data_IF_965683472552
#
_entry.id   IF_965683472552
#
_cell.length_a   1.000
_cell.length_b   1.000
_cell.length_c   1.000
_cell.angle_alpha   90.00
_cell.angle_beta   90.00
_cell.angle_gamma   90.00
#
_symmetry.space_group_name_H-M   'P 1'
#
loop_
_entity.id
_entity.type
_entity.pdbx_description
1 polymer ?
#
# COMPACT_ATOMS: atom_id res chain seq x y z
N UNK A 1 -74.45 -14.81 -21.50
CA UNK A 1 -74.03 -16.38 -21.50
C UNK A 1 -72.97 -17.29 -21.55
N UNK A 2 -73.32 -17.34 -19.48
CA UNK A 2 -73.12 -18.89 -18.88
C UNK A 2 -71.32 -18.52 -18.71
N UNK A 3 -70.70 -18.09 -17.09
CA UNK A 3 -71.28 -18.87 -15.89
C UNK A 3 -70.07 -20.35 -15.74
N UNK A 4 -69.46 -20.19 -14.75
CA UNK A 4 -68.96 -20.53 -13.32
C UNK A 4 -67.57 -20.84 -12.92
N UNK A 5 -67.76 -19.87 -11.98
CA UNK A 5 -68.21 -20.87 -10.64
C UNK A 5 -66.97 -21.76 -10.30
N UNK A 6 -66.17 -21.99 -9.63
CA UNK A 6 -65.75 -22.44 -8.09
C UNK A 6 -64.72 -21.93 -7.42
N UNK A 7 -64.19 -21.46 -6.40
CA UNK A 7 -63.41 -21.48 -5.93
C UNK A 7 -64.32 -22.75 -4.49
N UNK A 8 -62.99 -23.58 -4.01
CA UNK A 8 -62.74 -23.21 -3.13
C UNK A 8 -61.39 -23.94 -2.17
N UNK A 9 -60.33 -23.24 -1.25
CA UNK A 9 -59.76 -24.41 -0.38
C UNK A 9 -58.17 -24.21 -0.46
N UNK A 10 -57.51 -23.63 0.37
CA UNK A 10 -56.91 -23.86 1.66
C UNK A 10 -55.90 -25.20 1.54
N UNK A 11 -54.75 -24.41 1.91
CA UNK A 11 -53.70 -25.35 3.03
C UNK A 11 -52.59 -24.09 3.08
N UNK A 12 -52.49 -24.25 4.64
CA UNK A 12 -51.61 -23.45 5.02
C UNK A 12 -49.86 -24.41 4.78
N UNK A 13 -48.82 -23.68 4.86
CA UNK A 13 -47.94 -24.45 4.77
C UNK A 13 -47.02 -23.42 5.12
N UNK A 14 -46.45 -22.89 6.22
CA UNK A 14 -45.35 -22.51 6.97
C UNK A 14 -44.05 -22.69 6.43
N UNK A 15 -43.51 -22.00 6.22
CA UNK A 15 -41.90 -22.78 5.71
C UNK A 15 -41.37 -21.26 5.82
N UNK A 16 -40.82 -21.60 7.38
CA UNK A 16 -39.57 -20.52 7.14
C UNK A 16 -38.70 -20.44 6.75
N UNK A 17 -38.57 -19.12 6.09
CA UNK A 17 -37.26 -19.00 5.65
C UNK A 17 -36.13 -18.32 6.11
N UNK A 18 -35.57 -19.03 6.33
CA UNK A 18 -34.31 -19.36 6.99
C UNK A 18 -33.63 -17.94 6.15
N UNK A 19 -33.40 -16.56 6.42
CA UNK A 19 -33.27 -15.46 6.19
C UNK A 19 -31.30 -15.56 6.35
N UNK A 20 -31.16 -16.30 5.78
CA UNK A 20 -29.33 -16.22 5.42
C UNK A 20 -28.65 -15.22 5.29
N UNK A 21 -27.94 -14.17 6.53
CA UNK A 21 -27.63 -13.20 6.31
C UNK A 21 -26.14 -13.38 5.52
N UNK A 22 -26.13 -12.19 4.30
CA UNK A 22 -25.07 -12.43 3.61
C UNK A 22 -23.51 -12.03 4.87
N UNK A 23 -23.01 -13.18 5.00
CA UNK A 23 -21.61 -13.17 5.98
C UNK A 23 -20.58 -12.11 5.06
N UNK A 24 -20.61 -10.98 5.58
CA UNK A 24 -19.67 -10.27 4.76
C UNK A 24 -18.42 -11.20 4.32
N UNK A 25 -17.75 -11.42 3.26
CA UNK A 25 -16.93 -11.73 2.64
C UNK A 25 -15.60 -11.12 3.19
N UNK A 26 -14.70 -11.45 3.99
CA UNK A 26 -14.07 -11.23 4.83
C UNK A 26 -12.63 -11.61 3.62
N UNK A 27 -13.03 -11.90 2.65
CA UNK A 27 -11.09 -12.29 1.86
C UNK A 27 -11.48 -11.23 0.74
N UNK A 28 -11.00 -10.15 0.79
CA UNK A 28 -10.48 -8.52 0.13
C UNK A 28 -9.29 -9.59 0.19
N UNK A 29 -8.18 -10.47 -0.39
CA UNK A 29 -6.90 -10.68 -0.35
C UNK A 29 -6.31 -9.34 -0.49
N UNK A 30 -5.01 -8.91 0.09
CA UNK A 30 -4.16 -7.84 0.01
C UNK A 30 -3.90 -7.07 -1.39
N UNK A 31 -4.70 -7.99 -2.35
CA UNK A 31 -4.42 -7.20 -3.80
C UNK A 31 -5.64 -6.40 -4.40
N UNK A 32 -6.32 -6.19 -3.29
CA UNK A 32 -7.25 -5.25 -4.22
C UNK A 32 -7.48 -3.82 -3.28
N UNK A 33 -6.35 -3.88 -2.29
CA UNK A 33 -6.43 -2.69 -1.48
C UNK A 33 -5.44 -1.39 -1.84
N UNK A 34 -6.05 -0.19 -2.06
CA UNK A 34 -5.89 1.02 -2.25
C UNK A 34 -4.26 1.43 -1.83
N UNK A 35 -3.51 1.88 -3.05
CA UNK A 35 -1.91 2.32 -3.05
C UNK A 35 -1.79 3.45 -2.55
N UNK A 36 -1.70 4.36 -1.48
CA UNK A 36 -1.22 5.34 -1.85
C UNK A 36 0.64 5.79 -2.19
N UNK A 37 0.35 6.42 -3.35
CA UNK A 37 2.06 6.72 -3.89
C UNK A 37 2.16 8.55 -3.54
N UNK A 38 3.01 8.86 -2.71
CA UNK A 38 3.48 10.14 -2.76
C UNK A 38 4.96 10.45 -3.35
N UNK A 39 4.51 11.37 -4.75
CA UNK A 39 5.59 11.68 -6.22
C UNK A 39 6.42 12.85 -5.43
N UNK A 40 7.64 12.66 -5.28
CA UNK A 40 8.05 14.30 -5.04
C UNK A 40 8.61 14.57 -6.26
N UNK A 41 8.12 15.39 -6.69
CA UNK A 41 8.47 16.15 -8.47
C UNK A 41 8.12 17.57 -8.13
N UNK A 42 9.35 18.32 -8.69
CA UNK A 42 9.20 19.91 -8.57
C UNK A 42 8.64 20.16 -9.67
N UNK A 43 8.79 19.59 -11.05
CA UNK A 43 7.98 19.92 -12.25
C UNK A 43 6.73 19.51 -12.33
N UNK A 44 5.74 20.14 -12.61
CA UNK A 44 4.22 20.14 -12.26
C UNK A 44 4.06 19.43 -13.18
N UNK A 45 4.47 19.52 -14.83
CA UNK A 45 3.81 18.80 -15.80
C UNK A 45 4.00 17.23 -15.76
N UNK A 46 5.51 17.15 -14.95
CA UNK A 46 5.79 15.47 -15.03
C UNK A 46 5.13 14.97 -13.66
N UNK A 47 4.68 16.06 -12.64
CA UNK A 47 3.71 15.28 -11.76
C UNK A 47 2.58 15.00 -12.12
N UNK A 48 2.03 15.73 -13.17
CA UNK A 48 0.43 15.54 -13.56
C UNK A 48 0.43 14.13 -14.77
N UNK A 49 1.48 13.49 -15.33
CA UNK A 49 1.82 12.81 -16.31
C UNK A 49 1.30 11.68 -15.41
N UNK A 50 2.36 11.36 -14.29
CA UNK A 50 2.18 10.45 -13.78
C UNK A 50 0.82 9.94 -13.05
N UNK A 51 0.49 11.00 -12.23
CA UNK A 51 -1.18 11.09 -11.76
C UNK A 51 -2.25 10.96 -12.86
N UNK A 52 -1.72 11.23 -14.38
CA UNK A 52 -3.02 10.95 -15.48
C UNK A 52 -3.01 9.39 -15.83
N UNK A 53 -1.70 9.00 -15.69
CA UNK A 53 -1.52 7.51 -16.44
C UNK A 53 -1.75 6.92 -15.16
N UNK A 54 -1.47 7.41 -13.58
CA UNK A 54 -2.12 5.74 -12.75
C UNK A 54 -3.42 6.03 -12.78
N UNK A 55 -4.65 6.98 -12.61
CA UNK A 55 -5.63 7.29 -13.08
C UNK A 55 -6.12 6.45 -14.55
N UNK A 56 -5.61 6.67 -15.20
CA UNK A 56 -6.08 5.90 -16.58
C UNK A 56 -5.96 4.14 -16.86
N UNK A 57 -4.84 4.10 -15.72
CA UNK A 57 -4.50 2.24 -15.99
C UNK A 57 -4.81 1.67 -15.16
N UNK A 58 -4.98 2.14 -13.94
CA UNK A 58 -5.41 1.81 -12.59
C UNK A 58 -6.26 2.52 -11.17
N UNK A 59 -7.50 1.74 -11.21
CA UNK A 59 -8.02 2.62 -9.84
C UNK A 59 -7.69 2.18 -8.74
N UNK A 60 -6.72 1.29 -8.44
CA UNK A 60 -5.83 0.68 -7.35
C UNK A 60 -4.59 1.60 -6.87
N UNK A 61 -3.93 2.52 -7.85
CA UNK A 61 -3.49 3.51 -7.61
C UNK A 61 -3.52 5.14 -7.30
N UNK A 62 -3.62 5.47 -6.21
CA UNK A 62 -3.82 6.68 -6.49
C UNK A 62 -2.46 7.23 -5.32
N UNK A 63 -1.94 9.06 -6.65
CA UNK A 63 -1.18 9.38 -6.71
C UNK A 63 -1.46 11.28 -5.87
N UNK A 64 -0.15 11.31 -5.08
CA UNK A 64 -0.36 12.73 -4.29
C UNK A 64 1.07 13.53 -4.83
N UNK A 65 1.26 14.41 -5.21
CA UNK A 65 2.52 14.98 -5.57
C UNK A 65 2.56 16.42 -4.68
N UNK A 66 3.86 16.47 -4.15
CA UNK A 66 4.85 17.32 -3.86
C UNK A 66 5.89 18.02 -4.13
N UNK A 67 6.51 19.00 -3.95
CA UNK A 67 7.61 19.42 -4.98
C UNK A 67 8.74 19.51 -4.09
N UNK A 68 8.85 19.11 -2.58
CA UNK A 68 10.03 19.56 -1.93
C UNK A 68 10.15 18.42 -0.97
N UNK A 69 12.06 17.79 -0.56
CA UNK A 69 12.12 16.90 0.29
C UNK A 69 11.00 16.94 1.68
N UNK A 70 11.20 18.36 1.99
CA UNK A 70 10.70 18.53 3.87
C UNK A 70 8.96 18.05 3.40
N UNK A 71 8.17 18.19 2.29
CA UNK A 71 6.78 17.96 1.98
C UNK A 71 7.24 16.79 2.09
N UNK A 72 7.82 15.95 1.37
CA UNK A 72 7.78 14.65 1.46
C UNK A 72 7.92 13.53 2.63
N UNK A 73 8.77 14.35 3.80
CA UNK A 73 8.97 13.43 5.01
C UNK A 73 7.61 13.98 5.96
N UNK A 74 7.35 15.27 6.03
CA UNK A 74 5.76 15.94 6.61
C UNK A 74 4.96 14.66 5.85
N UNK A 75 4.72 14.34 4.64
CA UNK A 75 3.91 13.51 4.04
C UNK A 75 4.24 12.61 4.34
N UNK A 76 5.21 11.38 4.74
CA UNK A 76 5.37 10.20 5.40
C UNK A 76 5.13 9.67 6.59
N UNK A 77 5.28 10.62 7.14
CA UNK A 77 5.25 11.12 8.80
C UNK A 77 3.97 10.76 9.39
N UNK A 78 3.38 12.54 8.03
CA UNK A 78 1.80 12.49 8.96
C UNK A 78 0.47 12.06 8.40
N UNK A 79 0.84 11.37 6.52
CA UNK A 79 0.02 10.94 6.00
C UNK A 79 -0.09 11.91 5.28
N UNK A 80 -1.08 11.99 3.63
CA UNK A 80 -1.68 12.69 3.04
C UNK A 80 -3.13 12.61 2.61
N UNK A 81 -3.50 13.71 2.27
CA UNK A 81 -5.15 13.53 2.32
C UNK A 81 -5.35 13.12 0.97
N UNK A 82 -5.99 12.33 0.49
CA UNK A 82 -6.68 11.64 -0.28
C UNK A 82 -8.42 11.71 -0.34
N UNK A 83 -9.44 12.46 -1.56
CA UNK A 83 -10.54 12.41 -1.25
C UNK A 83 -10.92 12.65 -0.13
N UNK A 84 -10.10 13.78 0.79
CA UNK A 84 -10.70 14.60 1.82
C UNK A 84 -10.64 13.62 3.41
N UNK A 85 -9.74 12.33 2.95
CA UNK A 85 -9.39 11.29 4.16
C UNK A 85 -7.81 11.28 4.19
N UNK A 86 -7.19 11.57 5.40
CA UNK A 86 -5.81 11.54 5.64
C UNK A 86 -5.24 10.25 5.55
N UNK A 87 -4.32 9.31 4.48
CA UNK A 87 -4.10 7.85 5.15
C UNK A 87 -2.21 8.08 4.50
N UNK A 88 -2.04 7.23 4.68
CA UNK A 88 -0.38 6.52 5.07
C UNK A 88 -0.33 6.51 3.64
N UNK A 89 1.13 6.97 3.36
CA UNK A 89 1.94 6.67 1.87
C UNK A 89 2.52 4.90 2.34
N UNK A 90 1.81 4.04 0.97
CA UNK A 90 2.62 3.04 0.74
C UNK A 90 3.78 3.18 -0.67
N UNK A 91 4.55 3.56 -0.68
CA UNK A 91 5.14 4.42 -1.68
C UNK A 91 5.87 5.67 -2.39
N UNK A 92 6.89 5.70 -2.21
CA UNK A 92 7.04 7.08 -2.81
C UNK A 92 8.32 7.14 -3.73
N UNK A 93 7.82 7.68 -4.89
CA UNK A 93 8.09 8.11 -5.86
C UNK A 93 9.27 9.95 -6.11
N UNK A 94 10.40 9.41 -6.53
CA UNK A 94 11.07 10.86 -6.07
C UNK A 94 11.64 11.18 -7.35
N UNK A 95 12.27 12.22 -7.88
CA UNK A 95 13.40 12.68 -8.29
C UNK A 95 14.37 13.15 -7.91
N UNK A 96 15.59 13.02 -8.80
CA UNK A 96 16.99 13.08 -8.32
C UNK A 96 16.75 14.25 -8.02
N UNK A 97 17.11 15.28 -8.06
CA UNK A 97 17.07 16.35 -7.96
C UNK A 97 16.06 17.66 -7.39
N UNK A 98 15.94 17.99 -6.38
CA UNK A 98 14.92 18.33 -5.75
C UNK A 98 15.48 19.90 -5.23
N UNK A 99 14.81 20.77 -5.29
CA UNK A 99 14.93 22.19 -4.77
C UNK A 99 15.51 22.02 -3.12
N UNK A 100 15.19 21.30 -2.40
CA UNK A 100 15.82 21.56 -1.21
C UNK A 100 16.51 20.35 -0.43
N UNK A 101 17.00 19.50 -1.65
CA UNK A 101 17.81 18.27 -1.45
C UNK A 101 17.93 17.49 -2.48
N UNK A 102 18.28 16.37 -2.07
CA UNK A 102 18.25 15.17 -3.42
C UNK A 102 17.54 13.99 -3.20
N UNK A 103 16.93 13.51 -4.33
CA UNK A 103 16.61 11.93 -4.18
C UNK A 103 17.24 11.22 -3.30
N UNK A 104 18.34 10.78 -3.48
CA UNK A 104 19.42 10.06 -2.51
C UNK A 104 19.34 10.28 -1.16
N UNK A 105 19.31 11.71 -0.32
CA UNK A 105 19.47 12.06 0.65
C UNK A 105 17.88 11.88 1.37
N UNK A 106 16.76 11.72 0.20
CA UNK A 106 15.74 11.71 0.86
C UNK A 106 15.32 10.37 1.46
N UNK A 107 15.66 9.60 0.43
CA UNK A 107 15.79 7.69 0.45
C UNK A 107 16.22 7.49 1.56
N UNK A 108 17.73 8.03 1.87
CA UNK A 108 18.57 7.72 3.29
C UNK A 108 17.35 8.19 3.87
N UNK A 109 17.01 9.38 4.61
CA UNK A 109 15.70 9.86 5.87
C UNK A 109 14.63 8.74 5.68
N UNK A 110 14.04 8.42 4.40
CA UNK A 110 12.90 7.60 4.69
C UNK A 110 13.26 6.24 5.21
N UNK A 111 14.41 5.43 4.71
CA UNK A 111 15.14 4.40 5.30
C UNK A 111 15.33 4.44 6.82
N UNK A 112 15.47 5.48 7.60
CA UNK A 112 15.96 5.74 8.83
C UNK A 112 14.72 5.53 9.60
N UNK A 113 13.55 6.19 9.01
CA UNK A 113 12.03 6.15 9.45
C UNK A 113 11.69 4.68 9.25
N UNK A 114 11.03 4.44 8.14
CA UNK A 114 10.40 3.12 8.03
C UNK A 114 11.78 2.40 6.54
N UNK A 115 12.13 1.49 7.39
CA UNK A 115 12.90 0.27 6.50
C UNK A 115 11.99 -0.49 5.31
N UNK A 116 10.61 -0.37 5.56
CA UNK A 116 9.62 -1.40 4.60
C UNK A 116 9.27 -0.66 3.71
N UNK A 117 9.10 0.68 3.52
CA UNK A 117 8.55 1.87 2.69
C UNK A 117 9.09 1.77 1.04
N UNK A 118 8.52 1.07 0.38
CA UNK A 118 9.38 1.06 -1.34
C UNK A 118 9.45 2.65 -1.52
N UNK A 119 10.60 3.28 -2.59
CA UNK A 119 11.17 4.33 -3.00
C UNK A 119 11.75 3.73 -4.21
N UNK A 120 11.10 4.72 -4.95
CA UNK A 120 10.88 4.46 -6.72
C UNK A 120 11.61 5.32 -6.79
N UNK A 121 12.89 5.82 -7.85
CA UNK A 121 13.08 6.82 -8.30
C UNK A 121 12.71 6.65 -10.03
N UNK A 122 12.46 7.90 -9.88
CA UNK A 122 11.55 8.63 -11.41
C UNK A 122 12.32 9.82 -11.77
N UNK A 123 13.56 10.23 -12.35
CA UNK A 123 14.25 11.12 -12.60
C UNK A 123 15.12 11.19 -14.07
N UNK A 124 15.34 12.44 -14.50
CA UNK A 124 16.07 13.05 -15.63
C UNK A 124 17.48 12.80 -15.24
N UNK A 125 17.85 12.13 -14.12
CA UNK A 125 19.43 11.75 -14.14
C UNK A 125 19.93 10.62 -14.76
N UNK A 126 20.39 10.48 -15.92
CA UNK A 126 21.07 9.40 -16.19
C UNK A 126 21.49 8.09 -15.30
N UNK A 127 20.72 7.25 -15.92
CA UNK A 127 20.97 6.17 -14.84
C UNK A 127 22.85 5.43 -14.39
N UNK A 128 23.64 5.55 -15.28
CA UNK A 128 24.95 4.97 -15.23
C UNK A 128 25.65 6.11 -13.96
N UNK A 129 24.97 7.28 -13.79
CA UNK A 129 25.60 8.36 -12.76
C UNK A 129 25.10 8.01 -11.34
N UNK A 130 23.88 7.49 -11.69
CA UNK A 130 23.10 8.02 -9.79
C UNK A 130 22.33 6.23 -9.36
N UNK A 131 22.75 5.98 -10.45
CA UNK A 131 21.45 4.22 -10.15
C UNK A 131 22.58 3.64 -8.85
N UNK A 132 23.39 3.77 -8.70
CA UNK A 132 23.99 2.98 -7.84
C UNK A 132 24.33 3.63 -6.47
N UNK A 133 24.26 5.22 -6.05
CA UNK A 133 24.37 5.58 -5.46
C UNK A 133 22.11 5.78 -4.39
N UNK A 134 21.46 6.06 -5.89
CA UNK A 134 20.27 5.64 -5.56
C UNK A 134 20.06 3.92 -4.84
N UNK A 135 20.26 2.96 -5.13
CA UNK A 135 20.52 1.66 -4.42
C UNK A 135 21.31 1.30 -3.06
N UNK A 136 22.00 2.18 -2.99
CA UNK A 136 22.87 2.39 -1.98
C UNK A 136 22.08 3.20 -0.59
N UNK A 137 21.43 4.20 -0.92
CA UNK A 137 20.40 4.94 -0.23
C UNK A 137 19.33 4.09 0.11
N UNK A 138 19.09 3.02 -0.76
CA UNK A 138 18.05 2.14 0.03
C UNK A 138 16.28 2.39 -0.83
N UNK A 139 16.86 2.63 -2.58
CA UNK A 139 15.52 2.65 -3.35
C UNK A 139 15.50 1.40 -3.81
N UNK A 140 14.30 1.20 -4.56
CA UNK A 140 13.73 -0.61 -4.64
C UNK A 140 13.71 -0.15 -6.23
N UNK A 141 13.59 0.67 -7.18
CA UNK A 141 13.69 0.69 -8.40
C UNK A 141 14.52 2.24 -8.74
N UNK A 142 15.19 1.91 -10.39
CA UNK A 142 15.65 3.20 -10.58
C UNK A 142 14.84 3.00 -11.94
N UNK A 143 13.95 4.24 -12.42
CA UNK A 143 13.92 4.66 -13.48
C UNK A 143 13.88 5.88 -14.56
N UNK A 144 14.79 5.89 -15.32
CA UNK A 144 14.74 7.53 -16.06
C UNK A 144 13.77 7.73 -16.88
N UNK A 145 13.63 9.18 -16.59
CA UNK A 145 12.95 9.67 -17.72
C UNK A 145 13.11 9.94 -19.52
N UNK A 146 11.77 9.94 -20.19
CA UNK A 146 12.04 9.99 -21.71
C UNK A 146 10.93 9.68 -22.04
N UNK A 147 10.90 9.56 -23.35
CA UNK A 147 10.07 9.83 -24.45
C UNK A 147 8.91 8.18 -24.37
N UNK A 148 9.60 6.91 -23.81
CA UNK A 148 8.73 5.61 -24.34
C UNK A 148 7.76 5.24 -23.57
N UNK A 149 6.62 5.45 -23.97
CA UNK A 149 5.42 5.20 -23.67
C UNK A 149 4.61 3.94 -22.84
N UNK A 150 5.80 2.55 -22.73
CA UNK A 150 5.54 1.77 -21.39
C UNK A 150 6.16 1.91 -20.15
N UNK A 151 6.57 3.44 -20.22
CA UNK A 151 7.37 3.25 -18.94
C UNK A 151 6.75 3.45 -17.86
N UNK A 152 4.97 3.91 -18.17
CA UNK A 152 4.21 4.66 -16.78
C UNK A 152 4.09 2.90 -16.61
N UNK A 153 3.65 2.43 -17.10
CA UNK A 153 2.90 1.03 -17.42
C UNK A 153 4.32 0.34 -16.12
N UNK A 154 5.55 0.10 -16.70
CA UNK A 154 6.67 -0.54 -15.75
C UNK A 154 6.56 0.24 -14.43
N UNK A 155 6.50 1.46 -14.64
CA UNK A 155 6.69 2.11 -12.80
C UNK A 155 5.33 1.57 -12.11
N UNK A 156 3.98 1.98 -12.74
CA UNK A 156 3.00 1.24 -11.58
C UNK A 156 3.17 -0.24 -11.64
N UNK A 157 3.26 -0.97 -12.32
CA UNK A 157 3.60 -2.74 -12.16
C UNK A 157 4.44 -2.65 -11.36
N UNK A 158 5.94 -1.66 -11.13
CA UNK A 158 6.84 -2.39 -10.37
C UNK A 158 6.38 -1.57 -8.84
N UNK A 159 5.75 -0.75 -8.42
CA UNK A 159 4.64 -0.02 -7.37
C UNK A 159 4.08 -1.05 -6.84
N UNK A 160 3.10 -1.73 -7.48
CA UNK A 160 2.19 -2.56 -6.83
C UNK A 160 3.35 -3.75 -6.53
N UNK A 161 4.05 -4.17 -7.14
CA UNK A 161 4.95 -5.60 -6.69
C UNK A 161 5.54 -5.31 -5.43
N UNK A 162 6.18 -4.25 -5.45
CA UNK A 162 7.09 -3.29 -3.80
C UNK A 162 5.61 -3.56 -3.17
N UNK A 163 4.59 -3.03 -3.29
CA UNK A 163 3.53 -2.81 -2.19
C UNK A 163 3.00 -4.03 -1.87
N UNK A 164 2.71 -4.88 -2.62
CA UNK A 164 2.29 -6.13 -1.91
C UNK A 164 3.19 -7.12 -1.64
N UNK A 165 4.51 -6.79 -2.24
CA UNK A 165 5.78 -8.20 -1.64
C UNK A 165 5.67 -7.53 -0.12
N UNK A 166 5.97 -6.36 0.29
CA UNK A 166 5.64 -5.50 1.86
C UNK A 166 4.54 -6.13 2.58
N UNK A 167 3.69 -6.02 2.35
CA UNK A 167 1.84 -6.13 3.12
C UNK A 167 2.64 -7.55 3.31
N UNK A 168 2.52 -8.66 2.50
CA UNK A 168 2.53 -10.05 2.10
C UNK A 168 3.72 -10.31 3.17
N UNK A 169 5.17 -9.39 3.81
CA UNK A 169 5.90 -9.93 4.61
C UNK A 169 5.27 -9.38 5.64
N UNK A 170 5.01 -8.12 6.36
CA UNK A 170 3.92 -7.78 7.26
C UNK A 170 3.31 -8.61 7.47
N UNK A 171 1.98 -9.56 7.23
CA UNK A 171 1.75 -10.47 7.25
C UNK A 171 1.91 -11.78 8.04
N UNK A 172 3.53 -12.14 7.49
CA UNK A 172 3.80 -12.98 7.26
C UNK A 172 4.54 -12.90 9.39
N UNK A 173 5.00 -11.76 9.05
CA UNK A 173 5.74 -11.34 10.80
C UNK A 173 4.45 -11.43 12.03
N UNK A 174 3.72 -10.54 11.80
CA UNK A 174 2.33 -10.89 12.73
C UNK A 174 1.75 -11.64 12.90
N UNK A 175 1.89 -13.07 11.99
CA UNK A 175 1.63 -14.47 12.41
C UNK A 175 2.57 -15.29 12.74
N UNK A 176 3.63 -15.25 12.59
CA UNK A 176 5.05 -15.60 13.26
C UNK A 176 4.88 -14.72 14.51
N UNK A 177 4.79 -13.92 15.03
CA UNK A 177 4.70 -12.98 16.61
C UNK A 177 3.27 -14.08 17.23
N UNK A 178 2.28 -13.93 16.60
CA UNK A 178 1.43 -14.40 17.40
C UNK A 178 1.42 -16.28 17.49
N UNK A 179 2.58 -17.05 16.69
CA UNK A 179 2.88 -18.06 17.35
C UNK A 179 3.54 -18.45 18.50
N UNK A 180 3.78 -17.40 18.65
CA UNK A 180 5.36 -17.71 19.72
C UNK A 180 4.51 -17.95 20.87
N UNK A 181 4.54 -19.25 20.84
CA UNK A 181 4.21 -19.71 22.92
C UNK A 181 4.54 -19.19 23.97
N UNK A 182 4.22 -18.71 24.53
CA UNK A 182 4.41 -17.96 26.11
C UNK A 182 4.84 -19.05 27.09
N UNK A 183 6.52 -19.34 26.96
CA UNK A 183 6.80 -20.14 27.97
C UNK A 183 6.36 -19.56 29.58
N UNK A 184 5.74 -20.69 30.13
CA UNK A 184 5.41 -20.56 31.17
C UNK A 184 6.39 -20.56 32.36
N UNK A 185 7.20 -19.69 32.93
CA UNK A 185 8.21 -19.83 33.46
C UNK A 185 7.28 -20.61 35.33
N UNK A 186 7.61 -21.47 35.50
CA UNK A 186 7.05 -22.01 36.75
C UNK A 186 8.13 -21.69 37.28
N UNK A 187 7.88 -20.93 38.70
CA UNK A 187 9.03 -20.59 40.14
C UNK A 187 9.04 -21.80 40.42
N UNK A 188 10.28 -22.20 40.41
CA UNK A 188 10.84 -23.66 41.02
C UNK A 188 10.36 -23.53 42.79
N UNK A 189 9.89 -24.38 43.09
CA UNK A 189 10.37 -24.89 44.44
C UNK A 189 11.07 -24.75 45.52
N UNK A 190 11.10 -23.82 46.78
CA UNK A 190 12.28 -23.68 47.67
C UNK A 190 11.84 -24.59 48.47
N UNK A 191 13.26 -25.99 48.05
CA UNK A 191 13.67 -26.41 49.19
C UNK A 191 14.63 -25.98 50.47
N UNK A 192 13.62 -26.20 51.36
CA UNK A 192 13.90 -26.02 53.02
C UNK A 192 14.78 -26.90 53.24
N UNK A 193 16.05 -26.44 54.20
CA UNK A 193 16.67 -27.53 54.35
C UNK A 193 16.97 -27.23 56.16
N UNK A 194 16.33 -28.01 57.13
CA UNK A 194 16.80 -27.32 58.32
C UNK A 194 18.26 -28.39 58.78
N UNK A 195 19.03 -28.06 59.05
CA UNK A 195 19.61 -28.58 60.60
C UNK A 195 21.02 -27.52 60.88
#
# INVERSE_FOLDING_TARGET
>A
MTDHTSSPSDASADADADRAEPTANESATGADEPITVLQVEPDARSAELLEAFAARLTDRIRVRSVGRVAEAVDGVEGGVEVDGERVGVDCVVTEQRLPDGGGVDLAERLRGADRGLPVVFHTTCPREEREAAAFGAGADAYFEKGADRGRFDAILNRIRALVDEGRERGKGAERAAASTPRASGSPGETLRSEE
#
